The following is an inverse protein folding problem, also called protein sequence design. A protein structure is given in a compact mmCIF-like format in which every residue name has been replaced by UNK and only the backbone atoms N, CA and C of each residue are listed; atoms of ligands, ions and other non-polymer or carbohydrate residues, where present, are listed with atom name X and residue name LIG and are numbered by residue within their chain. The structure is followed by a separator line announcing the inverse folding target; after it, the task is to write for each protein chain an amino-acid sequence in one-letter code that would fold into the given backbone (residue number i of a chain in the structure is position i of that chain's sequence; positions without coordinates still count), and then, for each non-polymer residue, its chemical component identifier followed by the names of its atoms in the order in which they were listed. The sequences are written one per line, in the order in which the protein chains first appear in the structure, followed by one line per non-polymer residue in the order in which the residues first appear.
data_IF_396947159495
#
_entry.id   IF_396947159495
#
_cell.length_a   1.000
_cell.length_b   1.000
_cell.length_c   1.000
_cell.angle_alpha   90.00
_cell.angle_beta   90.00
_cell.angle_gamma   90.00
#
_symmetry.space_group_name_H-M   'P 1'
#
loop_
_entity.id
_entity.type
_entity.pdbx_description
1 polymer ?
#
# COMPACT_ATOMS: atom_id res chain seq x y z
N UNK A 1 -24.98 5.56 5.86
CA UNK A 1 -24.21 4.30 5.76
C UNK A 1 -23.20 5.34 5.32
N UNK A 2 -21.69 5.32 6.43
CA UNK A 2 -20.56 6.29 6.20
C UNK A 2 -19.49 5.19 4.73
N UNK A 3 -19.22 5.37 4.01
CA UNK A 3 -17.83 4.25 3.26
C UNK A 3 -16.68 4.84 3.70
N UNK A 4 -16.54 3.65 3.93
CA UNK A 4 -15.24 2.92 4.49
C UNK A 4 -14.18 2.93 3.51
N UNK A 5 -12.79 2.80 2.99
CA UNK A 5 -11.79 2.22 2.58
C UNK A 5 -10.65 1.63 3.16
N UNK A 6 -10.96 0.32 3.26
CA UNK A 6 -9.58 -0.49 4.00
C UNK A 6 -9.02 -1.10 3.21
N UNK A 7 -7.40 -1.07 3.26
CA UNK A 7 -6.54 -1.49 2.36
C UNK A 7 -5.66 -2.24 3.28
N UNK A 8 -5.39 -3.60 2.54
CA UNK A 8 -4.41 -4.13 2.94
C UNK A 8 -2.66 -4.05 2.85
N UNK A 9 -1.97 -2.82 3.50
CA UNK A 9 -0.87 -2.53 3.63
C UNK A 9 0.41 -3.58 3.22
N UNK A 10 0.33 -5.07 3.20
CA UNK A 10 1.41 -6.04 3.06
C UNK A 10 1.07 -6.40 1.45
N UNK A 11 -0.17 -6.67 1.28
CA UNK A 11 -0.35 -6.85 0.05
C UNK A 11 -0.36 -6.05 -0.82
N UNK A 12 -0.56 -4.56 -0.93
CA UNK A 12 -0.63 -3.23 -1.08
C UNK A 12 0.95 -2.92 -2.12
N UNK A 13 1.87 -2.75 -0.79
CA UNK A 13 3.16 -2.85 -0.91
C UNK A 13 3.98 -4.07 -1.64
N UNK A 14 3.82 -5.17 -1.87
CA UNK A 14 4.43 -6.24 -2.58
C UNK A 14 4.18 -6.25 -4.22
N UNK A 15 2.44 -5.85 -4.32
CA UNK A 15 2.08 -5.56 -5.81
C UNK A 15 3.04 -4.53 -5.87
N UNK A 16 3.44 -3.41 -5.28
CA UNK A 16 3.68 -2.01 -5.48
C UNK A 16 5.39 -2.13 -6.22
N UNK A 17 5.96 -2.61 -5.10
CA UNK A 17 7.73 -3.64 -5.25
C UNK A 17 7.54 -4.05 -6.38
N UNK A 18 6.91 -5.27 -6.84
CA UNK A 18 7.03 -5.85 -8.14
C UNK A 18 6.21 -5.80 -9.22
N UNK A 19 5.33 -4.60 -9.04
CA UNK A 19 4.63 -4.30 -10.23
C UNK A 19 5.42 -3.17 -10.83
N UNK A 20 6.48 -2.13 -10.27
CA UNK A 20 7.19 -1.34 -11.06
C UNK A 20 8.32 -1.62 -11.36
N UNK A 21 8.39 -1.96 -13.02
CA UNK A 21 9.76 -2.57 -12.84
C UNK A 21 11.03 -1.74 -13.57
N UNK A 22 10.79 0.18 -13.48
CA UNK A 22 12.14 0.80 -13.37
C UNK A 22 12.67 0.84 -12.11
N UNK A 23 13.84 0.68 -12.44
CA UNK A 23 14.68 1.18 -11.23
C UNK A 23 14.13 2.37 -10.40
N UNK A 24 14.27 2.37 -9.23
CA UNK A 24 14.18 3.89 -8.82
C UNK A 24 15.05 3.61 -7.71
N UNK A 25 15.85 4.81 -7.47
CA UNK A 25 17.02 5.04 -6.16
C UNK A 25 16.77 6.20 -6.01
N UNK A 26 16.57 6.14 -4.08
CA UNK A 26 17.62 7.60 -3.38
C UNK A 26 18.60 8.03 -3.92
N UNK A 27 18.85 8.95 -3.66
CA UNK A 27 20.29 9.82 -3.38
C UNK A 27 21.28 8.50 -2.67
N UNK A 28 20.45 8.13 -1.58
CA UNK A 28 21.68 7.17 -0.65
C UNK A 28 22.14 5.75 -1.24
N UNK A 29 21.01 5.20 -2.27
CA UNK A 29 21.17 3.82 -3.21
C UNK A 29 20.20 2.89 -2.75
N UNK A 30 19.06 3.74 -2.02
CA UNK A 30 17.94 2.83 -1.10
C UNK A 30 16.78 2.66 -2.36
N UNK A 31 16.67 1.13 -2.69
CA UNK A 31 15.76 1.24 -3.77
C UNK A 31 13.77 1.87 -2.89
N UNK A 32 13.66 2.44 -4.17
CA UNK A 32 12.29 3.39 -3.63
C UNK A 32 10.90 3.18 -4.62
N UNK A 33 11.03 2.20 -5.38
CA UNK A 33 10.04 1.89 -6.45
C UNK A 33 8.88 1.25 -5.83
N UNK A 34 8.80 0.45 -4.77
CA UNK A 34 7.83 0.10 -3.93
C UNK A 34 7.16 1.51 -3.21
N UNK A 35 7.65 2.37 -2.48
CA UNK A 35 6.81 3.66 -2.08
C UNK A 35 6.40 4.14 -3.17
N UNK A 36 7.07 4.50 -3.84
CA UNK A 36 6.33 5.27 -5.48
C UNK A 36 5.17 4.81 -5.86
N UNK A 37 5.36 3.14 -6.26
CA UNK A 37 3.94 2.32 -6.20
C UNK A 37 2.86 2.52 -5.79
N UNK A 38 3.38 2.29 -4.36
CA UNK A 38 2.18 1.81 -3.17
C UNK A 38 1.57 3.80 -3.20
N UNK A 39 2.47 4.42 -3.11
CA UNK A 39 1.43 5.90 -3.02
C UNK A 39 0.01 6.10 -4.94
N UNK A 40 1.16 6.07 -5.85
CA UNK A 40 0.61 5.79 -6.79
C UNK A 40 -0.81 5.11 -6.39
N UNK A 41 -0.72 4.15 -6.26
CA UNK A 41 -1.96 2.77 -6.29
C UNK A 41 -2.97 3.19 -4.87
N UNK A 42 -2.38 4.07 -3.43
CA UNK A 42 -3.24 4.76 -2.82
C UNK A 42 -4.12 6.17 -3.22
N UNK A 43 -3.28 6.98 -4.20
CA UNK A 43 -4.08 7.82 -4.90
C UNK A 43 -5.40 7.73 -5.96
N UNK A 44 -4.94 6.37 -6.59
CA UNK A 44 -5.96 5.91 -7.36
C UNK A 44 -7.44 5.58 -6.52
N UNK A 45 -6.99 4.60 -5.73
CA UNK A 45 -8.03 4.23 -4.68
C UNK A 45 -9.13 5.40 -4.03
N UNK A 46 -8.01 6.15 -3.75
CA UNK A 46 -8.80 7.77 -2.77
C UNK A 46 -9.84 8.44 -4.39
N UNK A 47 -9.14 8.37 -5.38
CA UNK A 47 -10.13 9.14 -5.93
C UNK A 47 -10.80 8.94 -6.66
N UNK A 48 -11.07 7.01 -6.43
CA UNK A 48 -11.99 6.50 -7.55
C UNK A 48 -13.11 6.21 -5.98
N UNK A 49 -13.14 7.11 -4.71
CA UNK A 49 -13.92 6.09 -4.41
C UNK A 49 -14.40 7.38 -3.54
N UNK A 50 -16.04 7.55 -3.04
CA UNK A 50 -16.64 8.88 -2.32
C UNK A 50 -16.41 8.84 -0.89
N UNK A 51 -15.76 7.53 -0.61
CA UNK A 51 -15.68 7.43 0.84
C UNK A 51 -14.57 8.53 1.56
N UNK A 52 -15.37 8.98 3.06
CA UNK A 52 -14.74 10.60 3.52
C UNK A 52 -13.82 9.67 4.57
N UNK A 53 -13.34 8.13 4.97
CA UNK A 53 -12.36 7.82 6.14
C UNK A 53 -11.71 6.35 5.44
N UNK A 54 -10.87 6.25 5.55
CA UNK A 54 -10.22 5.28 5.20
C UNK A 54 -9.03 4.50 6.04
N UNK A 55 -8.76 3.67 6.41
CA UNK A 55 -7.37 3.02 6.99
C UNK A 55 -6.58 2.05 6.16
N UNK A 56 -5.27 1.71 6.35
CA UNK A 56 -4.42 0.94 5.89
C UNK A 56 -4.22 0.02 6.86
N UNK A 57 -4.26 -1.21 7.02
CA UNK A 57 -4.04 -2.15 8.02
C UNK A 57 -2.71 -3.10 7.40
N UNK A 58 -2.18 -3.43 8.70
CA UNK A 58 -1.04 -3.83 8.70
C UNK A 58 -0.72 -5.33 9.80
N UNK A 59 -0.21 -6.46 8.88
CA UNK A 59 -0.57 -7.74 9.62
C UNK A 59 0.42 -7.47 11.26
N UNK A 60 -0.17 -7.92 12.14
CA UNK A 60 0.19 -8.03 13.91
C UNK A 60 1.44 -8.67 13.75
N UNK A 61 2.15 -8.65 14.42
CA UNK A 61 3.77 -8.89 14.48
C UNK A 61 3.75 -10.45 15.04
N UNK A 62 2.50 -10.65 15.70
CA UNK A 62 1.89 -11.99 16.28
C UNK A 62 1.64 -12.80 15.56
N UNK A 63 1.58 -14.67 15.72
CA UNK A 63 0.68 -15.29 15.32
C UNK A 63 -0.44 -15.43 15.11
N UNK A 64 -1.19 -15.93 14.26
CA UNK A 64 -2.60 -15.86 14.33
C UNK A 64 -3.44 -17.31 14.90
N UNK A 65 -4.45 -17.32 15.62
CA UNK A 65 -5.39 -18.48 16.49
C UNK A 65 -5.39 -19.81 15.00
N UNK A 66 -5.17 -19.32 14.10
CA UNK A 66 -5.17 -20.36 13.23
C UNK A 66 -3.69 -21.03 12.73
N UNK A 67 -3.14 -21.98 13.13
CA UNK A 67 -1.79 -22.57 12.75
C UNK A 67 -2.13 -23.77 12.32
#
# INVERSE_FOLDING_TARGET
MTDLILVDGHALAYRAYFGVKNPMMSPGGVPVNGVYGFGRMLIRIIEGSRAREGAVVFDSPGPSFRK
#
